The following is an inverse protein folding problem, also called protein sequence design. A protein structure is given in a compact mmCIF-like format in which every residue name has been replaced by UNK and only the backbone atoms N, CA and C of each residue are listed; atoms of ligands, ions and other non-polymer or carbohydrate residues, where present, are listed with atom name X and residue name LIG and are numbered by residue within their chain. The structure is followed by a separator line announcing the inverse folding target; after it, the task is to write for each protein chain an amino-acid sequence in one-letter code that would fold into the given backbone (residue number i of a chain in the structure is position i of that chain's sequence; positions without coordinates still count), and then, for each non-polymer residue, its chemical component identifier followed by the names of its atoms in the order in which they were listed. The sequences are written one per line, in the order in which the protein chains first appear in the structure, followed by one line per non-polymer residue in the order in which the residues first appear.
data_IF_439118878126
#
_entry.id   IF_439118878126
#
_cell.length_a   1.000
_cell.length_b   1.000
_cell.length_c   1.000
_cell.angle_alpha   90.00
_cell.angle_beta   90.00
_cell.angle_gamma   90.00
#
_symmetry.space_group_name_H-M   'P 1'
#
loop_
_entity.id
_entity.type
_entity.pdbx_description
1 polymer ?
#
# COMPACT_ATOMS: atom_id res chain seq x y z
N UNK A 1 30.67 35.70 -48.82
CA UNK A 1 29.61 34.96 -47.84
C UNK A 1 30.01 34.04 -46.73
N UNK A 2 30.78 33.99 -45.33
CA UNK A 2 30.77 33.27 -44.79
C UNK A 2 29.66 32.82 -44.29
N UNK A 3 30.21 31.57 -44.23
CA UNK A 3 29.60 30.49 -42.83
C UNK A 3 30.46 29.48 -42.54
N UNK A 4 31.14 29.32 -41.21
CA UNK A 4 31.85 28.35 -40.62
C UNK A 4 30.46 27.46 -40.62
N UNK A 5 30.73 26.14 -40.20
CA UNK A 5 30.01 25.32 -39.31
C UNK A 5 29.47 25.81 -37.75
N UNK A 6 28.70 26.14 -37.25
CA UNK A 6 28.44 26.23 -35.48
C UNK A 6 28.45 25.08 -35.02
N UNK A 7 29.97 24.64 -34.24
CA UNK A 7 29.76 23.23 -33.27
C UNK A 7 28.81 23.42 -32.53
N UNK A 8 27.94 23.44 -32.20
CA UNK A 8 26.96 22.93 -31.47
C UNK A 8 27.08 21.18 -30.77
N UNK A 9 27.83 21.89 -29.79
CA UNK A 9 28.65 20.43 -28.64
C UNK A 9 27.41 21.20 -26.99
N UNK A 10 26.44 20.07 -27.20
CA UNK A 10 25.67 20.14 -25.83
C UNK A 10 24.98 19.06 -25.85
N UNK A 11 24.89 18.38 -24.39
CA UNK A 11 23.70 18.13 -23.78
C UNK A 11 22.81 16.30 -24.20
N UNK A 12 23.16 15.91 -25.28
CA UNK A 12 22.55 14.82 -25.61
C UNK A 12 22.95 13.11 -24.80
N UNK A 13 23.63 13.58 -24.23
CA UNK A 13 24.67 12.50 -23.10
C UNK A 13 24.52 11.78 -21.96
N UNK A 14 23.61 13.16 -21.27
CA UNK A 14 23.27 12.42 -20.17
C UNK A 14 21.54 12.52 -19.37
N UNK A 15 21.26 11.56 -19.91
CA UNK A 15 20.08 10.57 -19.24
C UNK A 15 18.81 9.76 -20.15
N UNK A 16 19.76 8.63 -19.87
CA UNK A 16 19.12 7.75 -20.57
C UNK A 16 18.21 6.62 -19.76
N UNK A 17 17.19 7.35 -18.79
CA UNK A 17 16.57 6.56 -18.09
C UNK A 17 15.82 5.44 -18.86
N UNK A 18 16.13 4.25 -19.44
CA UNK A 18 15.24 3.52 -19.80
C UNK A 18 14.08 2.68 -18.88
N UNK A 19 12.78 3.01 -18.85
CA UNK A 19 11.65 2.62 -18.53
C UNK A 19 11.20 1.78 -18.57
N UNK A 20 11.52 0.31 -19.26
CA UNK A 20 10.73 -0.36 -20.14
C UNK A 20 10.15 -1.24 -18.85
N UNK A 21 8.93 -1.37 -19.49
CA UNK A 21 7.48 -2.09 -19.17
C UNK A 21 7.79 -3.28 -19.78
N UNK A 22 8.68 -4.14 -19.51
CA UNK A 22 8.09 -5.55 -19.57
C UNK A 22 7.61 -6.36 -19.25
N UNK A 23 6.01 -7.28 -19.27
CA UNK A 23 6.06 -8.49 -18.59
C UNK A 23 7.07 -9.34 -17.72
N UNK A 24 7.53 -8.77 -17.35
CA UNK A 24 8.93 -9.33 -16.07
C UNK A 24 7.88 -10.73 -15.49
N UNK A 25 7.91 -11.31 -16.04
CA UNK A 25 7.09 -12.64 -15.18
C UNK A 25 8.50 -13.98 -14.79
N UNK A 26 9.46 -13.62 -15.99
CA UNK A 26 10.82 -14.76 -15.41
C UNK A 26 12.00 -13.86 -15.22
N UNK A 27 12.21 -14.96 -13.88
CA UNK A 27 13.28 -14.03 -12.96
C UNK A 27 15.18 -14.73 -13.42
N UNK A 28 14.59 -15.54 -14.52
CA UNK A 28 16.20 -15.97 -15.09
C UNK A 28 16.81 -14.28 -15.80
N UNK A 29 15.66 -13.75 -16.83
CA UNK A 29 16.77 -12.33 -17.25
C UNK A 29 16.71 -11.36 -16.80
N UNK A 30 16.27 -11.22 -15.24
CA UNK A 30 16.83 -9.80 -14.60
C UNK A 30 17.99 -10.70 -14.07
N UNK A 31 18.45 -12.03 -13.75
CA UNK A 31 19.49 -12.05 -12.75
C UNK A 31 20.40 -11.84 -13.86
N UNK A 32 20.42 -12.88 -14.91
CA UNK A 32 21.19 -12.00 -15.89
C UNK A 32 21.49 -10.97 -16.44
N UNK A 33 20.36 -10.02 -16.64
CA UNK A 33 21.00 -9.02 -17.31
C UNK A 33 22.02 -7.57 -15.56
N UNK A 34 21.65 -8.50 -14.90
CA UNK A 34 22.18 -7.79 -13.54
C UNK A 34 23.39 -8.23 -13.53
N UNK A 35 23.32 -9.09 -13.59
CA UNK A 35 25.52 -9.89 -13.72
C UNK A 35 25.71 -9.29 -14.96
N UNK A 36 25.18 -9.11 -16.06
CA UNK A 36 26.08 -8.45 -17.01
C UNK A 36 26.41 -6.78 -17.33
N UNK A 37 25.38 -6.09 -16.42
CA UNK A 37 25.46 -4.79 -15.99
C UNK A 37 25.24 -4.52 -14.61
N UNK A 38 26.12 -4.47 -13.71
CA UNK A 38 26.91 -4.32 -12.27
C UNK A 38 26.63 -2.63 -12.10
N UNK A 39 26.69 -1.73 -13.75
CA UNK A 39 26.66 -0.18 -13.31
C UNK A 39 25.25 -0.01 -13.16
N UNK A 40 23.98 -1.11 -13.58
CA UNK A 40 22.45 -0.27 -13.24
C UNK A 40 22.44 -0.49 -11.69
N UNK A 41 21.39 0.24 -11.64
CA UNK A 41 20.89 0.23 -10.01
C UNK A 41 19.36 -0.52 -10.39
N UNK A 42 19.40 -1.51 -9.71
CA UNK A 42 18.05 -2.21 -9.55
C UNK A 42 17.29 -1.42 -8.53
N UNK A 43 15.88 -1.79 -8.51
CA UNK A 43 15.18 -0.68 -7.92
C UNK A 43 13.66 -1.11 -8.35
N UNK A 44 13.25 -1.60 -7.07
CA UNK A 44 13.25 -2.50 -5.94
C UNK A 44 13.91 -3.62 -6.40
N UNK A 45 14.45 -4.69 -5.81
CA UNK A 45 15.46 -5.84 -6.07
C UNK A 45 13.71 -7.06 -6.22
N UNK A 46 13.70 -7.73 -7.21
CA UNK A 46 12.73 -8.53 -7.30
C UNK A 46 12.36 -9.75 -6.23
N UNK A 47 13.01 -9.91 -5.49
CA UNK A 47 12.71 -10.71 -4.00
C UNK A 47 12.48 -9.64 -2.93
N UNK A 48 12.51 -8.94 -2.63
CA UNK A 48 11.70 -7.98 -1.88
C UNK A 48 10.95 -7.82 -2.34
N UNK A 49 9.94 -7.83 -3.65
CA UNK A 49 9.23 -7.14 -4.25
C UNK A 49 8.00 -8.72 -3.90
N UNK A 50 8.36 -10.13 -3.96
CA UNK A 50 7.67 -11.39 -3.46
C UNK A 50 7.45 -11.35 -2.44
N UNK A 51 7.44 -10.20 -1.15
CA UNK A 51 7.28 -10.41 -0.21
C UNK A 51 5.68 -9.66 0.32
N UNK A 52 5.10 -8.67 -0.71
CA UNK A 52 4.08 -8.28 -0.58
C UNK A 52 3.23 -8.74 -1.86
N UNK A 53 3.85 -9.78 -3.08
CA UNK A 53 2.75 -10.63 -3.21
C UNK A 53 2.04 -11.81 -2.53
N UNK A 54 2.33 -12.05 -1.57
CA UNK A 54 1.37 -12.29 -0.59
C UNK A 54 0.33 -11.82 0.81
N UNK A 55 -1.15 -11.79 0.02
CA UNK A 55 -1.74 -10.75 1.20
C UNK A 55 -1.34 -11.12 2.80
N UNK A 56 -1.12 -12.53 2.86
CA UNK A 56 -1.42 -13.37 4.01
C UNK A 56 -0.05 -13.13 4.97
N UNK A 57 1.51 -12.82 4.37
CA UNK A 57 2.41 -11.96 4.92
C UNK A 57 2.69 -10.40 5.09
N UNK A 58 2.14 -10.20 3.95
CA UNK A 58 2.10 -8.60 3.43
C UNK A 58 2.26 -7.66 4.71
N UNK A 59 1.35 -7.53 5.92
CA UNK A 59 0.92 -7.00 6.89
C UNK A 59 1.78 -7.36 8.04
N UNK A 60 2.62 -8.37 8.48
CA UNK A 60 3.51 -9.24 9.32
C UNK A 60 4.41 -8.28 9.68
N UNK A 61 5.27 -7.81 8.27
CA UNK A 61 6.12 -6.90 8.47
C UNK A 61 5.64 -5.31 9.75
N UNK A 62 4.52 -5.07 9.61
CA UNK A 62 3.99 -4.03 10.29
C UNK A 62 3.62 -4.70 11.84
N UNK A 63 3.02 -6.00 11.97
CA UNK A 63 2.60 -6.21 13.27
C UNK A 63 3.78 -6.81 14.26
N UNK A 64 5.21 -7.23 13.68
CA UNK A 64 6.23 -7.87 14.20
C UNK A 64 7.14 -6.11 14.64
N UNK A 65 6.38 -5.48 14.38
CA UNK A 65 7.36 -4.23 14.60
C UNK A 65 6.49 -3.58 15.94
N UNK A 66 5.33 -3.49 16.34
CA UNK A 66 4.88 -3.11 17.82
C UNK A 66 5.45 -1.94 18.23
N UNK A 67 5.43 -0.80 16.77
CA UNK A 67 5.40 0.67 17.10
C UNK A 67 4.50 1.14 17.82
N UNK A 68 4.92 1.70 19.21
CA UNK A 68 3.58 2.72 20.17
C UNK A 68 5.37 3.15 20.81
N UNK A 69 5.01 4.65 20.31
CA UNK A 69 5.60 5.96 20.72
C UNK A 69 4.49 6.89 21.42
N UNK A 70 5.55 8.06 22.10
CA UNK A 70 4.89 9.42 22.15
C UNK A 70 3.71 9.85 20.56
N UNK A 71 3.79 9.59 19.45
CA UNK A 71 3.31 9.91 18.29
C UNK A 71 2.01 9.18 18.26
N UNK A 72 1.94 7.54 18.82
CA UNK A 72 0.74 6.99 18.65
C UNK A 72 1.35 5.45 18.30
N UNK A 73 -0.01 4.76 18.41
CA UNK A 73 0.50 3.15 18.10
C UNK A 73 0.02 2.54 16.51
N UNK A 74 0.94 2.16 16.12
CA UNK A 74 1.05 1.13 14.58
C UNK A 74 0.48 -0.41 14.70
N UNK A 75 -0.83 -0.40 14.42
CA UNK A 75 -1.06 -2.05 14.65
C UNK A 75 -1.71 -1.79 12.99
N UNK A 76 -1.90 -3.57 12.66
CA UNK A 76 -2.60 -4.13 11.89
C UNK A 76 -4.16 -4.50 12.24
N UNK A 77 -4.96 -4.64 11.65
CA UNK A 77 -6.40 -5.13 12.16
C UNK A 77 -6.24 -7.02 12.10
N UNK A 78 -6.74 -7.51 13.02
CA UNK A 78 -6.50 -9.26 12.84
C UNK A 78 -7.36 -9.58 11.87
N UNK A 79 -6.46 -10.71 10.94
CA UNK A 79 -7.15 -11.18 9.90
C UNK A 79 -6.66 -12.61 9.66
N UNK A 80 -7.71 -13.56 8.88
CA UNK A 80 -7.37 -14.89 8.77
C UNK A 80 -7.59 -15.24 7.16
N UNK A 81 -6.53 -16.03 6.65
CA UNK A 81 -6.37 -16.53 5.51
C UNK A 81 -7.30 -17.66 4.79
N UNK A 82 -8.53 -18.08 4.35
CA UNK A 82 -9.33 -18.59 4.29
C UNK A 82 -8.82 -19.20 2.35
N UNK A 83 -8.22 -20.32 2.32
CA UNK A 83 -8.02 -21.07 1.19
C UNK A 83 -8.78 -21.44 0.11
N UNK A 84 -9.64 -22.39 0.95
CA UNK A 84 -10.61 -24.00 0.17
C UNK A 84 -12.23 -23.72 0.52
N UNK A 85 -12.31 -23.96 2.12
CA UNK A 85 -13.49 -24.38 2.30
C UNK A 85 -14.76 -23.28 2.96
N UNK A 86 -15.34 -23.04 1.99
CA UNK A 86 -16.37 -22.15 1.94
C UNK A 86 -17.44 -22.16 3.46
N UNK A 87 -17.31 -23.49 2.84
CA UNK A 87 -18.62 -24.03 4.60
C UNK A 87 -17.76 -24.10 5.37
N UNK A 88 -16.53 -23.91 5.44
CA UNK A 88 -15.86 -23.82 7.29
C UNK A 88 -15.44 -22.51 7.26
N UNK A 89 -15.74 -21.63 6.93
CA UNK A 89 -15.39 -19.77 7.01
C UNK A 89 -15.99 -19.21 8.79
N UNK A 90 -17.42 -20.07 8.76
CA UNK A 90 -18.05 -19.56 10.21
C UNK A 90 -17.26 -20.46 11.64
N UNK A 91 -16.84 -21.31 11.43
CA UNK A 91 -16.09 -22.24 12.38
C UNK A 91 -14.81 -21.58 12.31
N UNK A 92 -13.85 -21.37 11.03
CA UNK A 92 -12.58 -21.20 11.08
C UNK A 92 -12.71 -19.44 11.80
N UNK A 93 -13.46 -18.94 11.57
CA UNK A 93 -13.50 -17.18 12.48
C UNK A 93 -14.05 -17.62 13.25
N UNK A 94 -14.54 -18.27 14.47
CA UNK A 94 -15.01 -18.47 15.11
C UNK A 94 -13.96 -18.68 16.36
N UNK A 95 -13.17 -19.93 15.85
CA UNK A 95 -11.59 -20.44 16.19
C UNK A 95 -10.63 -19.82 16.41
N UNK A 96 -10.79 -18.83 15.22
CA UNK A 96 -9.71 -17.72 15.15
C UNK A 96 -10.10 -16.89 15.87
N UNK A 97 -11.57 -16.54 16.42
CA UNK A 97 -11.76 -15.47 17.51
C UNK A 97 -11.74 -14.18 16.69
N UNK A 98 -12.10 -13.96 15.53
CA UNK A 98 -11.86 -12.64 14.91
C UNK A 98 -13.59 -12.23 15.56
N UNK A 99 -13.66 -10.90 15.51
CA UNK A 99 -15.26 -10.34 15.44
C UNK A 99 -15.31 -9.61 14.24
N UNK A 100 -16.99 -9.56 14.30
CA UNK A 100 -17.38 -9.13 12.70
C UNK A 100 -17.92 -7.33 13.02
N UNK A 101 -17.86 -6.72 12.01
CA UNK A 101 -18.18 -6.98 10.85
C UNK A 101 -16.50 -7.55 10.31
N UNK A 102 -15.98 -7.97 9.32
CA UNK A 102 -14.82 -8.30 8.28
C UNK A 102 -15.29 -8.12 7.13
N UNK A 103 -14.08 -7.47 7.17
CA UNK A 103 -13.54 -6.74 5.46
C UNK A 103 -13.12 -8.91 4.49
N UNK A 104 -14.16 -8.89 3.65
CA UNK A 104 -13.26 -9.94 2.75
C UNK A 104 -12.33 -9.34 1.29
N UNK A 105 -11.67 -9.79 1.42
CA UNK A 105 -10.59 -9.78 0.23
C UNK A 105 -9.95 -10.60 -0.32
N UNK A 106 -10.55 -10.65 -1.95
CA UNK A 106 -9.69 -12.19 -2.46
C UNK A 106 -8.69 -12.03 -2.68
N UNK A 107 -7.46 -13.21 -2.75
CA UNK A 107 -6.44 -13.91 -2.27
C UNK A 107 -5.69 -13.44 -3.57
N UNK A 108 -6.17 -13.87 -4.94
CA UNK A 108 -5.85 -13.49 -6.24
C UNK A 108 -5.89 -12.05 -6.43
N UNK A 109 -4.75 -11.64 -6.53
CA UNK A 109 -4.72 -10.07 -7.03
C UNK A 109 -4.00 -10.49 -8.59
N UNK A 110 -4.53 -10.95 -9.62
CA UNK A 110 -4.20 -10.87 -11.00
C UNK A 110 -4.26 -9.96 -12.10
N UNK A 111 -5.11 -9.06 -11.37
CA UNK A 111 -5.28 -7.53 -11.98
C UNK A 111 -6.89 -7.75 -12.46
N UNK A 112 -6.94 -8.82 -12.27
CA UNK A 112 -8.64 -9.01 -13.00
C UNK A 112 -9.65 -7.60 -12.66
N UNK A 113 -11.00 -7.64 -13.04
CA UNK A 113 -11.86 -7.01 -12.09
C UNK A 113 -12.78 -7.52 -11.37
N UNK A 114 -12.27 -8.92 -11.21
CA UNK A 114 -12.75 -9.85 -9.78
C UNK A 114 -11.99 -9.86 -8.73
N UNK A 115 -10.69 -9.70 -8.89
CA UNK A 115 -9.53 -9.25 -7.87
C UNK A 115 -9.97 -7.89 -6.78
N UNK A 116 -10.65 -7.10 -7.04
CA UNK A 116 -11.18 -5.80 -6.12
C UNK A 116 -11.84 -5.49 -5.94
N UNK A 117 -12.61 -6.74 -6.04
CA UNK A 117 -14.15 -6.69 -5.06
C UNK A 117 -13.95 -6.67 -3.65
N UNK A 118 -14.10 -5.92 -2.93
CA UNK A 118 -14.44 -5.90 -1.33
C UNK A 118 -15.88 -6.28 -0.99
N UNK A 119 -16.09 -7.42 -0.01
CA UNK A 119 -17.37 -7.30 0.83
C UNK A 119 -17.27 -7.00 2.18
N UNK A 120 -18.43 -6.80 3.05
CA UNK A 120 -18.56 -6.86 4.62
C UNK A 120 -19.54 -7.46 4.97
N UNK A 121 -18.62 -8.42 5.26
CA UNK A 121 -19.49 -9.60 6.16
C UNK A 121 -19.69 -9.22 7.48
N UNK A 122 -21.17 -8.77 8.00
CA UNK A 122 -21.56 -8.60 9.22
C UNK A 122 -22.30 -8.98 10.40
N UNK A 123 -23.00 -10.23 9.64
CA UNK A 123 -23.55 -11.49 10.11
C UNK A 123 -23.00 -12.71 9.99
N UNK A 124 -22.79 -13.87 11.13
CA UNK A 124 -22.62 -15.11 11.29
C UNK A 124 -23.39 -15.64 10.00
N UNK A 125 -23.98 -15.39 9.61
CA UNK A 125 -24.96 -16.10 7.98
C UNK A 125 -24.03 -15.39 6.90
N UNK A 126 -23.64 -14.29 6.89
CA UNK A 126 -22.87 -13.71 5.95
C UNK A 126 -21.45 -14.65 5.44
N UNK A 127 -21.00 -15.05 6.64
CA UNK A 127 -20.00 -15.76 5.91
C UNK A 127 -19.85 -17.08 5.04
N UNK A 128 -21.07 -17.42 5.21
CA UNK A 128 -21.44 -18.67 4.53
C UNK A 128 -21.70 -18.34 2.68
N UNK A 129 -21.62 -17.36 2.41
CA UNK A 129 -21.81 -16.50 1.19
C UNK A 129 -20.36 -16.05 0.65
N UNK A 130 -19.27 -16.21 1.21
CA UNK A 130 -18.41 -15.82 1.04
C UNK A 130 -17.46 -16.89 -0.05
N UNK A 131 -16.81 -16.58 -0.74
CA UNK A 131 -15.74 -17.53 -2.18
C UNK A 131 -14.50 -17.51 -1.56
N UNK A 132 -14.06 -18.35 -1.06
CA UNK A 132 -12.57 -18.56 -1.47
C UNK A 132 -11.74 -18.76 -2.70
N UNK A 133 -10.71 -17.83 -2.98
CA UNK A 133 -9.57 -17.81 -1.23
C UNK A 133 -9.78 -16.44 -1.29
N UNK A 134 -9.51 -15.97 -0.05
CA UNK A 134 -9.62 -14.88 0.45
C UNK A 134 -9.22 -14.86 1.74
N UNK A 135 -8.56 -13.60 1.86
CA UNK A 135 -8.34 -12.96 3.38
C UNK A 135 -9.69 -12.10 4.48
N UNK A 136 -10.26 -12.40 5.34
CA UNK A 136 -10.67 -11.84 6.49
C UNK A 136 -10.07 -11.20 6.87
N UNK A 137 -10.46 -9.83 7.00
CA UNK A 137 -9.71 -8.34 7.98
C UNK A 137 -11.10 -8.27 9.37
N UNK A 138 -10.74 -7.78 10.19
CA UNK A 138 -11.43 -7.11 11.46
C UNK A 138 -11.50 -5.82 10.57
N UNK A 139 -13.25 -5.22 10.24
CA UNK A 139 -13.33 -3.88 10.10
C UNK A 139 -13.21 -2.86 11.54
N UNK A 140 -12.19 -2.16 11.25
CA UNK A 140 -12.15 -0.98 12.06
C UNK A 140 -13.54 0.20 11.71
N UNK A 141 -14.06 0.94 12.72
CA UNK A 141 -14.36 2.22 12.24
C UNK A 141 -13.62 3.04 12.15
N UNK A 142 -13.46 4.09 11.53
CA UNK A 142 -12.29 5.15 10.81
C UNK A 142 -12.54 6.29 10.42
N UNK A 143 -14.55 6.84 10.09
CA UNK A 143 -14.78 7.57 9.74
C UNK A 143 -15.13 8.02 8.59
N UNK A 144 -15.06 6.84 7.61
CA UNK A 144 -14.68 6.70 6.24
C UNK A 144 -13.47 7.62 5.94
N UNK A 145 -12.52 7.74 5.97
CA UNK A 145 -11.28 8.43 5.77
C UNK A 145 -9.95 7.48 5.97
N UNK A 146 -9.61 7.34 4.63
CA UNK A 146 -7.89 6.36 4.09
C UNK A 146 -7.03 7.54 4.18
N UNK A 147 -5.89 7.08 4.91
CA UNK A 147 -4.91 7.99 4.48
C UNK A 147 -3.67 7.53 4.09
N UNK A 148 -3.42 7.51 2.54
CA UNK A 148 -3.17 7.31 1.83
C UNK A 148 -1.26 7.70 1.70
N UNK A 149 0.00 6.62 2.14
CA UNK A 149 1.19 7.40 2.62
C UNK A 149 1.83 6.79 1.59
N UNK A 150 2.64 7.54 0.51
CA UNK A 150 3.49 7.54 0.01
C UNK A 150 4.42 7.45 0.06
N UNK A 151 5.33 6.44 -0.29
CA UNK A 151 7.41 6.64 0.17
C UNK A 151 7.91 6.09 -1.22
N UNK A 152 8.81 7.28 -1.39
CA UNK A 152 9.65 7.03 -1.81
C UNK A 152 11.06 7.66 -1.79
N UNK A 153 11.86 6.17 -1.83
CA UNK A 153 12.90 6.25 -0.87
C UNK A 153 12.64 6.81 0.46
N UNK A 154 13.01 8.88 1.07
CA UNK A 154 13.12 8.93 2.04
C UNK A 154 11.73 10.23 2.49
N UNK A 155 11.21 10.29 1.42
CA UNK A 155 10.24 11.19 1.07
C UNK A 155 8.66 10.21 1.65
N UNK A 156 8.44 11.08 2.26
CA UNK A 156 7.13 11.00 2.41
C UNK A 156 5.75 11.91 1.98
N UNK A 157 4.61 11.39 1.06
CA UNK A 157 3.71 12.20 1.03
C UNK A 157 2.24 11.25 1.17
N UNK A 158 1.41 12.34 2.34
CA UNK A 158 0.09 12.20 2.34
C UNK A 158 -1.26 12.27 1.75
N UNK A 159 -1.66 11.53 1.39
CA UNK A 159 -3.23 12.10 0.46
C UNK A 159 -4.61 11.23 1.39
N UNK A 160 -5.33 12.16 1.53
CA UNK A 160 -7.08 11.16 2.22
C UNK A 160 -7.75 11.19 1.27
N UNK A 161 -8.27 9.95 0.86
CA UNK A 161 -9.32 9.45 0.39
C UNK A 161 -10.17 9.08 1.42
N UNK A 162 -11.56 8.95 0.34
CA UNK A 162 -12.64 8.44 1.06
C UNK A 162 -12.34 7.14 1.13
N UNK A 163 -12.89 6.84 2.31
CA UNK A 163 -12.91 4.89 2.93
C UNK A 163 -14.43 4.24 2.69
N UNK A 164 -14.65 3.43 3.41
CA UNK A 164 -15.89 2.52 3.67
C UNK A 164 -16.76 3.47 5.43
N UNK A 165 -17.77 3.71 5.23
CA UNK A 165 -18.23 4.21 5.92
C UNK A 165 -18.48 3.80 7.40
N UNK A 166 -18.65 4.13 8.61
CA UNK A 166 -18.30 3.43 9.74
C UNK A 166 -19.89 2.67 9.81
N UNK A 167 -19.66 1.37 10.65
CA UNK A 167 -20.79 0.41 10.69
C UNK A 167 -21.37 0.42 12.05
N UNK A 168 -22.42 0.86 11.85
CA UNK A 168 -23.41 1.06 13.19
C UNK A 168 -23.98 -0.12 13.46
N UNK A 169 -24.21 -0.78 14.70
CA UNK A 169 -25.07 -1.88 14.78
C UNK A 169 -26.88 -1.95 14.24
N UNK A 170 -27.02 -0.60 14.22
CA UNK A 170 -28.69 -0.56 13.91
C UNK A 170 -28.91 -0.17 12.84
N UNK A 171 -27.73 -0.05 11.58
CA UNK A 171 -28.27 0.16 10.23
C UNK A 171 -28.26 -1.40 9.33
N UNK A 172 -27.10 -2.45 9.89
CA UNK A 172 -27.06 -3.80 9.69
C UNK A 172 -28.41 -4.48 9.69
N UNK A 173 -29.31 -3.84 10.33
CA UNK A 173 -30.84 -4.79 10.10
C UNK A 173 -31.89 -4.91 9.37
N UNK A 174 -31.10 -4.33 8.02
CA UNK A 174 -32.27 -3.31 7.02
C UNK A 174 -32.10 -4.81 5.60
N UNK A 175 -31.08 -5.63 5.49
CA UNK A 175 -30.73 -5.98 4.28
C UNK A 175 -29.71 -7.43 4.26
N UNK A 176 -29.66 -8.47 3.59
CA UNK A 176 -29.25 -9.79 3.67
C UNK A 176 -27.97 -9.95 3.97
N UNK A 177 -27.11 -9.49 5.03
CA UNK A 177 -25.95 -10.58 5.36
C UNK A 177 -24.75 -9.76 4.81
N UNK A 178 -24.88 -9.18 3.61
CA UNK A 178 -23.77 -8.99 2.58
C UNK A 178 -23.85 -7.49 2.12
N UNK A 179 -23.10 -6.45 2.13
CA UNK A 179 -22.81 -5.14 1.69
C UNK A 179 -21.95 -5.73 0.47
N UNK A 180 -22.09 -5.68 -0.68
CA UNK A 180 -21.20 -5.47 -1.71
C UNK A 180 -21.41 -4.13 -1.89
N UNK A 181 -20.03 -3.90 -1.89
CA UNK A 181 -19.99 -2.18 -2.08
C UNK A 181 -19.48 -2.25 -3.36
N UNK A 182 -20.43 -1.55 -3.94
CA UNK A 182 -20.96 -1.13 -5.49
C UNK A 182 -19.55 -0.62 -5.62
N UNK A 183 -18.50 -0.52 -6.75
CA UNK A 183 -17.13 -0.69 -7.16
C UNK A 183 -16.77 0.95 -6.30
N UNK A 184 -15.67 0.83 -5.30
CA UNK A 184 -14.82 2.19 -4.70
C UNK A 184 -14.74 3.38 -5.72
N UNK A 185 -15.56 3.67 -6.01
CA UNK A 185 -15.39 5.17 -7.39
C UNK A 185 -15.51 6.18 -6.10
N UNK A 186 -16.17 6.33 -4.46
CA UNK A 186 -15.84 7.39 -3.58
C UNK A 186 -14.12 6.91 -2.98
N UNK A 187 -14.34 6.08 -2.62
CA UNK A 187 -12.64 5.82 -1.96
C UNK A 187 -11.60 6.07 -2.64
N UNK A 188 -11.42 5.90 -4.08
CA UNK A 188 -11.04 6.39 -4.84
C UNK A 188 -10.53 7.63 -5.21
N UNK A 189 -11.33 8.89 -4.92
CA UNK A 189 -11.42 10.11 -4.86
C UNK A 189 -10.53 10.65 -3.65
N UNK A 190 -10.21 12.00 -4.32
CA UNK A 190 -9.00 12.68 -3.14
C UNK A 190 -10.32 12.80 -2.38
N UNK A 191 -9.62 13.66 -0.81
CA UNK A 191 -10.94 13.54 -0.04
C UNK A 191 -10.10 14.88 0.86
N UNK A 192 -9.01 15.23 0.60
CA UNK A 192 -8.12 16.47 0.69
C UNK A 192 -8.23 17.72 0.56
N UNK A 193 -9.73 18.16 -0.34
CA UNK A 193 -10.61 19.58 -0.38
C UNK A 193 -11.95 19.28 0.49
N UNK A 194 -12.02 17.89 0.85
CA UNK A 194 -13.74 17.69 1.36
C UNK A 194 -13.53 18.21 3.05
N UNK A 195 -15.07 19.01 3.31
CA UNK A 195 -15.10 19.36 4.37
C UNK A 195 -15.53 18.08 5.43
N UNK A 196 -14.18 17.87 6.09
CA UNK A 196 -14.12 16.07 6.51
C UNK A 196 -14.22 16.56 8.09
N UNK A 197 -14.62 16.03 8.77
CA UNK A 197 -14.45 16.46 10.87
C UNK A 197 -13.13 16.27 11.38
N UNK A 198 -12.12 17.34 11.52
CA UNK A 198 -11.01 17.53 12.39
C UNK A 198 -10.21 16.43 12.38
N UNK A 199 -11.58 16.22 13.71
CA UNK A 199 -11.38 15.29 14.75
C UNK A 199 -10.92 13.64 14.30
N UNK A 200 -11.00 13.23 12.43
CA UNK A 200 -11.17 12.32 11.88
C UNK A 200 -9.97 12.63 10.99
N UNK A 201 -10.07 13.91 10.14
CA UNK A 201 -9.53 14.11 9.20
C UNK A 201 -8.11 14.79 9.35
N UNK A 202 -7.28 15.05 10.73
CA UNK A 202 -6.29 15.25 10.69
C UNK A 202 -5.08 13.83 10.21
N UNK A 203 -3.95 14.63 9.59
CA UNK A 203 -2.77 13.51 9.48
C UNK A 203 -2.47 12.95 10.57
N UNK A 204 -1.33 11.57 10.28
CA UNK A 204 -0.74 11.10 11.31
C UNK A 204 0.07 11.78 11.35
N UNK A 205 0.88 11.96 12.48
CA UNK A 205 1.96 12.68 13.10
C UNK A 205 2.93 12.32 12.49
N UNK A 206 3.72 13.44 11.45
CA UNK A 206 5.15 13.08 10.41
C UNK A 206 6.33 12.17 11.65
N UNK A 207 6.47 12.42 12.40
CA UNK A 207 7.35 11.88 12.76
C UNK A 207 7.12 10.20 13.03
N UNK A 208 5.64 9.72 13.15
CA UNK A 208 5.55 8.50 13.76
C UNK A 208 5.90 7.90 11.81
N UNK A 209 5.07 8.60 11.61
CA UNK A 209 4.89 8.02 9.87
C UNK A 209 6.61 7.94 9.45
N UNK A 210 7.41 8.80 9.72
CA UNK A 210 8.66 9.02 8.84
C UNK A 210 9.81 7.36 9.78
N UNK A 211 9.04 7.02 11.37
CA UNK A 211 9.26 6.15 11.57
C UNK A 211 9.47 4.63 11.04
N UNK A 212 7.64 4.53 11.23
CA UNK A 212 7.20 3.36 10.43
C UNK A 212 7.93 3.22 8.55
N UNK A 213 7.77 4.46 7.82
CA UNK A 213 8.53 4.02 6.67
C UNK A 213 10.00 3.67 6.94
N UNK A 214 10.43 4.55 7.49
CA UNK A 214 12.13 3.79 7.95
C UNK A 214 12.24 2.47 7.81
N UNK A 215 11.63 2.15 9.43
CA UNK A 215 11.60 0.38 9.47
C UNK A 215 10.89 -0.29 8.46
N UNK A 216 9.95 -0.44 7.74
CA UNK A 216 8.98 -1.33 7.00
C UNK A 216 10.33 -0.97 5.52
N UNK A 217 11.01 -0.11 5.25
CA UNK A 217 12.33 0.21 4.21
C UNK A 217 12.84 -0.81 4.38
N UNK A 218 13.24 -1.00 5.70
CA UNK A 218 14.44 -2.31 6.34
C UNK A 218 13.73 -3.62 5.99
N UNK A 219 12.79 -3.72 6.43
CA UNK A 219 12.42 -4.48 6.81
C UNK A 219 11.56 -5.59 5.52
N UNK A 220 11.24 -4.81 4.47
CA UNK A 220 11.08 -4.93 3.46
C UNK A 220 11.89 -5.59 2.29
N UNK A 221 12.99 -4.47 2.12
CA UNK A 221 13.70 -4.22 1.61
C UNK A 221 13.89 -3.10 0.10
N UNK A 222 12.01 -2.51 0.27
CA UNK A 222 11.66 -1.56 -0.61
C UNK A 222 11.95 -0.18 -0.11
N UNK A 223 11.69 0.65 -1.49
CA UNK A 223 11.76 1.90 -1.27
C UNK A 223 10.91 2.52 -1.85
N UNK A 224 10.04 2.37 -3.25
CA UNK A 224 9.07 2.56 -3.78
C UNK A 224 7.63 1.63 -3.14
N UNK A 225 6.42 1.64 -2.55
CA UNK A 225 5.40 1.42 -1.70
C UNK A 225 4.51 2.75 -1.17
N UNK A 226 3.41 2.23 -1.06
CA UNK A 226 2.41 3.24 -0.44
C UNK A 226 1.80 2.27 1.25
N UNK A 227 1.61 2.90 1.70
CA UNK A 227 0.68 2.21 2.69
C UNK A 227 -0.89 2.95 2.68
N UNK A 228 -2.01 1.93 3.28
CA UNK A 228 -3.24 2.39 3.42
C UNK A 228 -3.31 2.30 4.61
N UNK A 229 -3.84 3.22 5.49
CA UNK A 229 -3.68 3.33 6.92
C UNK A 229 -4.69 4.05 7.09
N UNK A 230 -5.36 3.63 7.90
CA UNK A 230 -6.56 3.75 8.49
C UNK A 230 -6.17 4.46 9.83
N UNK A 231 -7.41 5.53 10.87
CA UNK A 231 -7.31 5.81 12.48
C UNK A 231 -8.73 5.63 12.65
N UNK A 232 -7.94 4.77 14.26
CA UNK A 232 -9.67 4.25 14.52
C UNK A 232 -10.51 5.29 15.11
N UNK A 233 -11.78 5.49 14.75
CA UNK A 233 -12.67 5.98 14.95
C UNK A 233 -13.24 6.16 16.69
N UNK A 234 -12.76 7.57 16.88
CA UNK A 234 -12.84 7.84 18.86
C UNK A 234 -11.34 7.52 19.46
N UNK A 235 -10.64 7.40 18.69
CA UNK A 235 -9.17 7.64 19.02
C UNK A 235 -8.43 8.51 18.43
N UNK A 236 -7.58 9.09 19.02
CA UNK A 236 -6.46 9.90 18.43
C UNK A 236 -5.05 9.40 17.94
N UNK A 237 -4.33 8.62 18.45
CA UNK A 237 -3.41 7.88 18.15
C UNK A 237 -3.15 6.42 18.13
N UNK A 238 -4.45 5.87 17.76
CA UNK A 238 -4.20 4.67 17.29
C UNK A 238 -4.73 4.21 15.35
N UNK A 239 -3.38 3.70 14.76
CA UNK A 239 -3.26 3.86 13.80
C UNK A 239 -3.31 2.45 13.27
N UNK A 240 -4.10 1.80 11.92
CA UNK A 240 -4.17 0.20 11.50
C UNK A 240 -3.82 0.51 10.09
N UNK A 241 -2.37 -0.32 9.44
CA UNK A 241 -1.74 -0.55 8.02
C UNK A 241 -2.84 -1.66 7.43
N UNK A 242 -3.83 -1.27 6.48
CA UNK A 242 -4.69 -2.17 6.08
C UNK A 242 -4.19 -2.63 5.07
N UNK A 243 -3.31 -1.80 4.19
CA UNK A 243 -2.56 -2.76 2.59
C UNK A 243 -1.65 -1.62 2.44
N UNK A 244 -0.64 -2.68 2.07
CA UNK A 244 0.72 -2.26 1.26
C UNK A 244 1.00 -2.81 -0.05
N UNK A 245 0.92 -1.46 -0.95
CA UNK A 245 1.22 -1.65 -2.90
C UNK A 245 2.51 -1.36 -3.05
N UNK A 246 3.15 -2.47 -3.51
CA UNK A 246 4.52 -1.63 -4.25
C UNK A 246 4.20 -1.00 -5.71
N UNK A 247 5.24 0.15 -5.92
CA UNK A 247 4.92 0.70 -7.07
C UNK A 247 3.51 0.87 -7.44
N UNK A 248 2.76 2.00 -6.67
CA UNK A 248 1.09 2.00 -7.07
C UNK A 248 1.62 3.32 -8.22
N UNK A 249 0.33 3.72 -8.44
CA UNK A 249 -0.11 4.91 -9.60
C UNK A 249 0.25 6.07 -8.52
N UNK A 250 1.64 6.92 -9.05
CA UNK A 250 1.82 7.93 -8.26
C UNK A 250 1.08 9.28 -8.66
N UNK A 251 0.54 9.54 -10.07
CA UNK A 251 -0.19 10.45 -10.60
C UNK A 251 -1.23 10.77 -9.80
N UNK A 252 -1.61 10.20 -8.70
CA UNK A 252 -2.32 11.25 -7.88
C UNK A 252 -1.70 12.06 -6.46
N UNK A 253 -0.23 11.73 -6.23
CA UNK A 253 0.52 12.50 -5.46
C UNK A 253 0.66 13.75 -5.83
N UNK A 254 0.80 14.64 -5.55
CA UNK A 254 1.28 15.77 -5.19
C UNK A 254 2.70 16.06 -5.46
N UNK A 255 3.28 16.40 -6.14
CA UNK A 255 4.56 17.02 -6.36
C UNK A 255 5.31 15.88 -7.07
N UNK A 256 4.70 14.74 -7.39
CA UNK A 256 5.34 13.30 -7.56
C UNK A 256 6.62 13.50 -8.52
N UNK A 257 6.29 14.44 -9.54
CA UNK A 257 7.90 15.00 -10.49
C UNK A 257 8.86 15.07 -9.95
N UNK A 258 8.91 15.93 -8.84
CA UNK A 258 9.74 16.48 -8.06
C UNK A 258 10.30 15.13 -7.07
N UNK A 259 9.58 14.88 -6.34
CA UNK A 259 9.87 13.74 -5.56
C UNK A 259 10.93 12.68 -6.32
N UNK A 260 10.10 12.43 -6.96
CA UNK A 260 10.84 10.62 -7.87
C UNK A 260 12.30 11.78 -8.50
N UNK A 261 12.22 13.10 -9.12
CA UNK A 261 13.52 13.25 -9.50
C UNK A 261 14.72 13.28 -8.24
N UNK A 262 14.17 14.06 -7.74
CA UNK A 262 15.15 14.21 -6.73
C UNK A 262 15.52 12.71 -5.72
N UNK A 263 14.98 11.94 -5.80
CA UNK A 263 14.33 10.32 -5.20
C UNK A 263 16.04 9.73 -6.47
N UNK A 264 15.79 9.60 -7.19
CA UNK A 264 16.53 8.79 -8.19
C UNK A 264 18.06 9.77 -8.32
N UNK A 265 18.16 10.77 -8.72
CA UNK A 265 18.90 11.62 -7.87
C UNK A 265 20.28 11.40 -7.03
N UNK A 266 19.61 11.15 -6.14
CA UNK A 266 20.21 10.43 -4.74
C UNK A 266 20.81 9.25 -4.81
N UNK A 267 20.32 8.28 -5.33
CA UNK A 267 20.46 6.82 -6.12
C UNK A 267 22.12 7.27 -6.70
N UNK A 268 22.45 8.05 -7.55
CA UNK A 268 23.59 8.53 -7.85
C UNK A 268 24.53 8.97 -7.12
N UNK A 269 24.34 9.60 -5.85
CA UNK A 269 25.21 10.31 -5.46
C UNK A 269 25.50 9.45 -4.25
N UNK A 270 25.18 8.46 -3.67
CA UNK A 270 25.36 7.25 -2.92
C UNK A 270 26.38 6.44 -3.45
N UNK A 271 26.52 6.23 -5.00
CA UNK A 271 27.32 5.08 -5.27
C UNK A 271 28.76 6.08 -5.62
N UNK A 272 29.26 7.48 -5.70
CA UNK A 272 30.15 8.11 -5.75
C UNK A 272 30.77 8.36 -3.98
N UNK A 273 30.42 8.39 -2.98
CA UNK A 273 30.52 8.36 -1.60
C UNK A 273 31.38 6.84 -1.06
N UNK A 274 30.21 5.90 -1.88
CA UNK A 274 30.92 4.97 -1.62
C UNK A 274 32.02 4.54 -2.39
N UNK A 275 33.16 5.06 -3.38
CA UNK A 275 34.42 4.90 -3.90
C UNK A 275 35.47 5.63 -3.34
N UNK A 276 35.06 6.23 -2.63
CA UNK A 276 35.55 7.54 -2.17
C UNK A 276 36.72 6.87 -0.74
N UNK A 277 36.33 5.85 -0.29
CA UNK A 277 36.72 4.99 1.20
C UNK A 277 37.57 4.30 0.62
#
# INVERSE_FOLDING_TARGET
MNHEPVVEVEASRFLQVRVSLLSWTSSCFCQDYRQSHPEVTVLDPPDAIQHLRNRQYMLQAVADMNLCDSYGIVGVPRQLVIKREACAIPELVNQAGLTLPLVAKPLVADGSAKSHELSLAYEKFSLQKLEPPLVLQEFVNHGGVLFKVYIVGDAIKVVRRFSLPDVSKWELSKDAGIYNFPRVSCAAASADDADLDPTVAELPPRPLLEKLAKELRWRLGLRLFNLDIIREYGTRDHFYVIDINYFPGYGKMPEYEHIFTDFLLSLGQGKYKKRSG
#
